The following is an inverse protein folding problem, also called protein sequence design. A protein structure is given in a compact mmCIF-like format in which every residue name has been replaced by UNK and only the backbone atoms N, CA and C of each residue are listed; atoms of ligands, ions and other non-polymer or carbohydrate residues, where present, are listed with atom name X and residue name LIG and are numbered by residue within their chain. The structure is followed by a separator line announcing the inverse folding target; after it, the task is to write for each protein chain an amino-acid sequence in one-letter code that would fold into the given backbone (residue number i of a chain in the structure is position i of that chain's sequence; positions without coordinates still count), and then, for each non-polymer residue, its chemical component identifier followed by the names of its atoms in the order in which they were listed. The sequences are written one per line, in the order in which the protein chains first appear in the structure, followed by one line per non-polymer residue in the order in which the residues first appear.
data_IF_277679229387
#
_entry.id   IF_277679229387
#
_cell.length_a   1.000
_cell.length_b   1.000
_cell.length_c   1.000
_cell.angle_alpha   90.00
_cell.angle_beta   90.00
_cell.angle_gamma   90.00
#
_symmetry.space_group_name_H-M   'P 1'
#
loop_
_entity.id
_entity.type
_entity.pdbx_description
1 polymer ?
#
# COMPACT_ATOMS: atom_id res chain seq x y z
N UNK A 1 20.18 30.81 8.10
CA UNK A 1 19.25 29.77 8.80
C UNK A 1 19.46 28.68 8.03
N UNK A 2 19.90 27.53 7.92
CA UNK A 2 20.08 26.33 7.55
C UNK A 2 18.28 25.78 7.25
N UNK A 3 18.00 25.96 6.16
CA UNK A 3 16.69 24.82 5.88
C UNK A 3 16.39 23.48 6.09
N UNK A 4 15.85 23.27 6.79
CA UNK A 4 16.06 22.08 7.08
C UNK A 4 15.94 20.88 6.35
N UNK A 5 16.35 20.11 5.57
CA UNK A 5 16.02 19.40 4.16
C UNK A 5 14.95 18.39 4.56
N UNK A 6 13.96 18.26 3.87
CA UNK A 6 12.76 17.67 3.89
C UNK A 6 12.83 16.75 2.69
N UNK A 7 12.19 15.34 3.41
CA UNK A 7 11.85 14.64 1.70
C UNK A 7 10.55 13.93 2.15
N UNK A 8 10.18 14.09 1.02
CA UNK A 8 8.65 13.78 0.35
C UNK A 8 8.38 13.15 -0.46
N UNK A 9 7.32 11.92 -0.24
CA UNK A 9 7.44 11.38 -1.74
C UNK A 9 5.82 10.13 -1.44
N UNK A 10 5.22 9.72 -2.53
CA UNK A 10 4.46 8.72 -3.13
C UNK A 10 4.48 7.33 -2.77
N UNK A 11 4.45 6.31 -1.92
CA UNK A 11 4.50 5.24 -1.83
C UNK A 11 3.28 4.32 -2.28
N UNK A 12 3.04 3.52 -2.95
CA UNK A 12 2.30 2.84 -3.42
C UNK A 12 2.34 1.49 -2.52
N UNK A 13 0.96 0.33 -2.25
CA UNK A 13 0.78 -0.51 -2.06
C UNK A 13 -0.25 -1.23 -2.55
N UNK A 14 0.45 -2.57 -3.00
CA UNK A 14 -0.08 -3.01 -4.10
C UNK A 14 -0.43 -4.80 -3.48
N UNK A 15 -0.87 -5.40 -4.21
CA UNK A 15 -1.45 -6.99 -4.33
C UNK A 15 -3.12 -7.26 -4.40
N UNK A 16 -2.89 -8.19 -4.25
CA UNK A 16 -4.65 -9.04 -4.21
C UNK A 16 -5.13 -8.67 -3.26
N UNK A 17 -6.89 -8.93 -3.17
CA UNK A 17 -7.28 -8.59 -2.01
C UNK A 17 -7.07 -9.77 -1.01
N UNK A 18 -7.17 -9.44 0.16
CA UNK A 18 -6.82 -10.10 1.70
C UNK A 18 -5.36 -10.28 1.85
N UNK A 19 -4.48 -9.96 0.93
CA UNK A 19 -3.24 -10.14 1.54
C UNK A 19 -2.44 -9.23 2.43
N UNK A 20 -3.54 -8.30 3.29
CA UNK A 20 -3.02 -7.52 4.44
C UNK A 20 -2.51 -6.01 4.28
N UNK A 21 -2.86 -5.84 2.93
CA UNK A 21 -2.39 -4.43 2.39
C UNK A 21 -2.87 -3.14 3.45
N UNK A 22 -4.34 -2.99 4.02
CA UNK A 22 -4.64 -2.18 5.27
C UNK A 22 -4.22 -2.70 6.68
N UNK A 23 -3.78 -3.91 6.43
CA UNK A 23 -3.02 -4.26 8.21
C UNK A 23 -1.82 -3.30 8.06
N UNK A 24 -0.81 -3.87 7.18
CA UNK A 24 0.43 -3.48 7.23
C UNK A 24 0.42 -1.53 7.18
N UNK A 25 -0.76 -1.21 6.19
CA UNK A 25 -0.86 0.32 6.28
C UNK A 25 -1.11 1.06 7.60
N UNK A 26 -1.90 0.29 8.32
CA UNK A 26 -2.04 1.08 10.03
C UNK A 26 -0.71 0.88 10.69
N UNK A 27 -0.50 -0.17 10.44
CA UNK A 27 0.91 -0.59 11.54
C UNK A 27 2.37 0.23 10.99
N UNK A 28 2.16 0.73 9.48
CA UNK A 28 3.08 1.89 8.81
C UNK A 28 2.65 3.11 9.86
N UNK A 29 1.23 3.30 9.99
CA UNK A 29 0.92 4.67 10.44
C UNK A 29 0.60 4.98 11.75
N UNK A 30 1.02 3.44 12.80
CA UNK A 30 1.11 3.51 14.08
C UNK A 30 -0.50 3.83 14.92
N UNK A 31 -1.44 3.60 13.53
CA UNK A 31 -2.88 3.94 14.03
C UNK A 31 -3.64 3.52 12.81
N UNK A 32 -4.69 3.21 13.66
CA UNK A 32 -5.88 2.57 12.64
C UNK A 32 -6.81 3.45 11.65
N UNK A 33 -6.29 3.65 10.46
CA UNK A 33 -6.98 4.51 9.60
C UNK A 33 -7.68 3.38 8.40
N UNK A 34 -7.05 2.34 8.03
CA UNK A 34 -7.65 1.85 6.44
C UNK A 34 -8.38 0.66 7.29
N UNK A 35 -10.40 0.81 7.19
CA UNK A 35 -11.04 0.12 6.50
C UNK A 35 -10.78 0.55 4.87
N UNK A 36 -10.74 -1.11 4.23
CA UNK A 36 -10.75 -1.20 3.13
C UNK A 36 -12.03 -0.69 2.60
N UNK A 37 -12.27 0.55 1.63
CA UNK A 37 -13.77 0.74 1.55
C UNK A 37 -13.57 0.79 -0.23
N UNK A 38 -14.19 0.11 -0.80
CA UNK A 38 -14.77 0.20 -2.29
C UNK A 38 -14.75 1.48 -3.09
N UNK A 39 -14.88 2.64 -2.49
CA UNK A 39 -15.63 4.02 -3.05
C UNK A 39 -14.17 4.30 -3.69
N UNK A 40 -14.58 4.28 -5.42
CA UNK A 40 -13.83 5.06 -6.25
C UNK A 40 -13.75 6.35 -6.12
N UNK A 41 -12.53 7.42 -5.56
CA UNK A 41 -12.93 8.78 -5.67
C UNK A 41 -12.06 9.49 -6.75
N UNK A 42 -12.22 10.53 -7.53
CA UNK A 42 -12.15 10.86 -8.68
C UNK A 42 -10.24 11.62 -8.81
N UNK A 43 -9.76 11.43 -7.93
CA UNK A 43 -8.16 11.97 -7.42
C UNK A 43 -7.04 10.85 -8.13
N UNK A 44 -6.30 10.77 -9.19
CA UNK A 44 -5.40 10.39 -9.66
C UNK A 44 -4.87 8.87 -9.07
N UNK A 45 -4.31 9.55 -7.50
CA UNK A 45 -4.69 8.30 -6.62
C UNK A 45 -5.29 8.59 -5.10
N UNK A 46 -5.94 7.58 -5.00
CA UNK A 46 -6.64 7.99 -3.46
C UNK A 46 -5.26 7.48 -2.61
N UNK A 47 -5.33 8.62 -2.41
CA UNK A 47 -4.51 8.93 -0.60
C UNK A 47 -5.34 7.72 0.61
N UNK A 48 -4.47 6.85 1.08
CA UNK A 48 -4.80 6.27 1.78
C UNK A 48 -4.45 6.36 3.33
N UNK A 49 -3.36 6.94 3.53
CA UNK A 49 -2.57 7.17 4.49
C UNK A 49 -1.73 8.42 4.25
N UNK A 50 -0.67 8.95 5.38
CA UNK A 50 0.55 10.30 5.42
C UNK A 50 0.70 10.09 6.74
N UNK A 51 1.83 9.19 6.34
CA UNK A 51 2.75 9.22 7.87
C UNK A 51 4.19 10.25 8.16
N UNK A 52 3.68 10.90 8.90
CA UNK A 52 5.13 12.14 8.87
C UNK A 52 5.25 12.34 10.26
N UNK A 53 6.81 11.86 9.70
CA UNK A 53 8.26 11.84 11.02
C UNK A 53 9.03 12.72 11.21
N UNK A 54 9.65 13.66 12.12
CA UNK A 54 10.67 14.63 11.44
C UNK A 54 10.38 15.16 10.22
N UNK A 55 11.74 15.36 9.09
CA UNK A 55 11.93 15.87 7.87
C UNK A 55 10.74 14.79 7.22
N UNK A 56 10.41 13.80 7.53
CA UNK A 56 10.19 12.71 6.67
C UNK A 56 8.45 12.58 6.06
N UNK A 57 7.95 12.54 5.12
CA UNK A 57 6.82 12.48 5.13
C UNK A 57 5.97 11.28 3.72
N UNK A 58 5.73 10.34 4.42
CA UNK A 58 5.74 9.25 2.92
C UNK A 58 3.92 9.31 2.72
N UNK A 59 3.14 9.63 1.54
CA UNK A 59 2.17 9.65 1.50
C UNK A 59 1.64 8.23 1.05
N UNK A 60 1.22 7.17 1.18
CA UNK A 60 0.74 6.46 0.93
C UNK A 60 -0.54 5.94 0.09
N UNK A 61 -0.38 5.59 -1.35
CA UNK A 61 -1.73 5.84 -1.71
C UNK A 61 -2.01 4.03 -2.10
N UNK A 62 -2.98 4.11 -2.53
CA UNK A 62 -3.66 3.05 -2.75
C UNK A 62 -3.85 2.88 -4.59
N UNK A 63 -3.90 2.11 -5.69
CA UNK A 63 -4.09 2.03 -6.61
C UNK A 63 -5.82 1.24 -6.81
N UNK A 64 -6.49 1.97 -7.43
CA UNK A 64 -7.64 1.60 -7.33
C UNK A 64 -7.39 0.55 -8.85
N UNK A 65 -7.91 -0.63 -8.71
CA UNK A 65 -7.71 -1.28 -10.05
C UNK A 65 -6.75 -2.07 -10.36
N UNK A 66 -6.54 -3.04 -9.54
CA UNK A 66 -6.20 -4.69 -9.56
C UNK A 66 -7.13 -5.38 -9.45
N UNK A 67 -8.42 -4.87 -9.50
CA UNK A 67 -9.81 -5.92 -10.09
C UNK A 67 -10.24 -5.84 -10.81
N UNK A 68 -10.56 -7.25 -12.14
CA UNK A 68 -10.64 -7.55 -13.61
C UNK A 68 -11.18 -6.56 -13.98
N UNK A 69 -12.53 -5.45 -13.50
CA UNK A 69 -12.93 -4.48 -13.84
C UNK A 69 -12.42 -3.10 -14.50
N UNK A 70 -11.34 -2.75 -14.05
CA UNK A 70 -10.70 -1.78 -14.19
C UNK A 70 -9.64 -1.94 -15.14
N UNK A 71 -9.80 -2.27 -16.36
CA UNK A 71 -8.59 -2.64 -17.28
C UNK A 71 -7.91 -0.96 -17.54
N UNK A 72 -8.05 -0.27 -16.86
CA UNK A 72 -7.31 1.59 -17.26
C UNK A 72 -6.70 2.10 -15.80
N UNK A 73 -6.68 1.36 -15.02
CA UNK A 73 -6.10 2.01 -13.55
C UNK A 73 -5.22 1.85 -13.88
N UNK A 74 -4.18 0.92 -14.25
CA UNK A 74 -2.93 0.60 -14.48
C UNK A 74 -2.09 1.15 -15.42
N UNK A 75 -2.52 0.88 -16.35
CA UNK A 75 -2.17 1.81 -17.75
C UNK A 75 -1.49 3.08 -17.58
N UNK A 76 -2.45 3.72 -16.57
CA UNK A 76 -2.30 5.23 -15.57
C UNK A 76 -1.23 5.19 -15.05
N UNK A 77 -0.69 4.15 -14.43
CA UNK A 77 0.46 3.89 -13.43
C UNK A 77 2.08 3.91 -14.48
N UNK A 78 1.89 3.47 -15.47
CA UNK A 78 2.88 3.29 -16.63
C UNK A 78 3.00 4.33 -17.93
N UNK A 79 1.79 4.78 -18.29
CA UNK A 79 1.70 6.08 -19.71
C UNK A 79 2.19 7.42 -18.64
N UNK A 80 3.49 7.34 -19.09
CA UNK A 80 4.18 9.02 -18.77
C UNK A 80 3.74 10.30 -19.72
N UNK A 81 2.31 9.99 -19.89
CA UNK A 81 1.73 10.99 -21.17
C UNK A 81 0.92 11.53 -21.32
N UNK A 82 -0.25 12.00 -20.55
CA UNK A 82 -1.46 13.04 -20.54
C UNK A 82 -1.54 13.95 -18.71
N UNK A 83 -0.78 14.65 -18.66
CA UNK A 83 -1.22 15.82 -18.27
C UNK A 83 -0.92 16.13 -16.95
N UNK A 84 -0.16 16.33 -16.04
CA UNK A 84 0.54 16.95 -14.86
C UNK A 84 -0.76 17.37 -13.46
N UNK A 85 0.27 17.21 -12.41
CA UNK A 85 -0.22 18.01 -11.40
C UNK A 85 0.12 17.20 -9.97
N UNK A 86 0.43 15.49 -9.93
CA UNK A 86 0.78 14.78 -8.66
C UNK A 86 1.96 13.66 -9.14
N UNK A 87 2.95 13.83 -7.95
CA UNK A 87 3.75 12.93 -8.37
C UNK A 87 3.98 11.88 -8.42
N UNK A 88 5.70 11.21 -9.17
CA UNK A 88 5.21 10.01 -10.03
C UNK A 88 5.60 8.77 -8.55
N UNK A 89 5.09 7.88 -8.55
CA UNK A 89 5.65 6.61 -7.06
C UNK A 89 7.03 6.57 -7.17
N UNK A 90 7.31 6.98 -5.95
CA UNK A 90 8.77 6.86 -5.76
C UNK A 90 9.06 5.39 -5.15
N UNK A 91 8.32 4.18 -4.86
CA UNK A 91 8.59 3.30 -4.41
C UNK A 91 6.69 1.86 -4.25
N UNK A 92 7.41 1.22 -4.94
CA UNK A 92 5.62 0.27 -4.96
C UNK A 92 6.60 -0.85 -3.58
N UNK A 93 5.33 -1.22 -2.43
CA UNK A 93 5.36 -2.22 -2.13
C UNK A 93 4.58 -3.19 -2.23
N UNK A 94 5.04 -4.57 -2.87
CA UNK A 94 4.13 -5.94 -3.49
C UNK A 94 3.81 -6.29 -2.35
N UNK A 95 2.46 -6.61 -1.68
CA UNK A 95 2.25 -7.33 -0.60
C UNK A 95 1.83 -8.74 -1.17
N UNK A 96 2.33 -10.12 -0.89
CA UNK A 96 1.69 -11.53 -1.20
C UNK A 96 1.58 -12.11 0.04
N UNK A 97 0.98 -13.14 0.24
CA UNK A 97 0.63 -13.78 1.67
C UNK A 97 1.25 -15.28 1.47
N UNK A 98 1.81 -15.60 2.76
CA UNK A 98 2.78 -16.72 2.96
C UNK A 98 3.79 -17.20 2.20
N UNK A 99 3.10 -18.48 1.84
CA UNK A 99 3.92 -19.42 0.84
C UNK A 99 2.48 -19.24 -0.30
N UNK A 100 1.73 -18.45 -0.24
CA UNK A 100 0.25 -18.62 -1.47
C UNK A 100 0.95 -17.62 -2.78
N UNK A 101 1.26 -18.29 -4.09
CA UNK A 101 1.09 -17.53 -5.22
C UNK A 101 -0.04 -17.84 -6.23
N UNK A 102 -0.84 -16.77 -6.55
CA UNK A 102 -1.94 -17.01 -7.58
C UNK A 102 -1.42 -16.60 -8.69
N UNK A 103 -2.76 -16.45 -9.98
CA UNK A 103 -3.04 -15.81 -11.08
C UNK A 103 -3.39 -14.07 -11.06
N UNK A 104 -3.79 -13.37 -9.69
CA UNK A 104 -4.11 -12.51 -9.27
C UNK A 104 -2.53 -11.88 -8.73
N UNK A 105 -1.95 -12.31 -7.85
CA UNK A 105 -0.69 -12.27 -7.65
C UNK A 105 0.70 -12.25 -8.91
N UNK A 106 0.07 -12.46 -9.72
CA UNK A 106 0.71 -13.29 -11.15
C UNK A 106 0.71 -11.53 -12.02
N UNK A 107 -0.69 -11.38 -11.95
CA UNK A 107 -1.09 -10.13 -12.74
C UNK A 107 -0.92 -8.80 -12.39
N UNK A 108 -0.74 -8.98 -11.08
CA UNK A 108 -0.39 -7.73 -10.21
C UNK A 108 1.53 -7.67 -10.72
N UNK A 109 2.32 -8.62 -10.71
CA UNK A 109 3.59 -8.24 -11.17
C UNK A 109 4.14 -8.29 -12.07
N UNK A 110 3.25 -8.55 -13.22
CA UNK A 110 3.56 -8.41 -14.79
C UNK A 110 3.11 -6.58 -15.21
N UNK A 111 1.95 -6.19 -14.36
CA UNK A 111 2.05 -4.83 -13.84
C UNK A 111 3.04 -3.71 -13.15
N UNK A 112 4.02 -4.53 -12.70
CA UNK A 112 5.18 -3.98 -11.65
C UNK A 112 6.22 -4.40 -12.81
N UNK A 113 6.36 -5.32 -13.77
CA UNK A 113 7.63 -5.67 -14.70
C UNK A 113 7.84 -4.03 -15.42
N UNK A 114 6.51 -3.57 -16.17
CA UNK A 114 6.65 -2.41 -17.14
C UNK A 114 6.99 -1.19 -16.43
N UNK A 115 6.89 -1.26 -14.93
CA UNK A 115 6.61 0.42 -14.19
C UNK A 115 8.55 0.31 -13.99
N UNK A 116 8.91 2.03 -13.52
CA UNK A 116 9.99 2.46 -13.18
C UNK A 116 10.36 2.53 -11.54
N UNK A 117 9.57 2.61 -10.61
CA UNK A 117 9.53 2.31 -9.69
C UNK A 117 10.39 1.77 -9.14
N UNK A 118 11.12 1.62 -7.89
CA UNK A 118 11.82 0.28 -7.16
C UNK A 118 10.72 -0.74 -6.26
N UNK A 119 10.58 -1.90 -6.69
CA UNK A 119 9.74 -2.44 -6.02
C UNK A 119 10.34 -3.38 -4.78
N UNK A 120 9.36 -3.41 -3.44
CA UNK A 120 9.80 -3.78 -2.22
C UNK A 120 8.88 -5.26 -2.41
N UNK A 121 9.38 -6.77 -2.28
CA UNK A 121 8.03 -7.53 -1.99
C UNK A 121 7.80 -7.74 -0.55
N UNK A 122 7.08 -7.80 -0.11
CA UNK A 122 6.45 -8.01 1.54
C UNK A 122 5.66 -9.26 1.62
N UNK A 123 6.23 -10.25 1.80
CA UNK A 123 5.75 -11.27 1.96
C UNK A 123 4.94 -11.21 3.41
N UNK A 124 4.03 -11.19 3.62
CA UNK A 124 2.85 -10.93 4.32
C UNK A 124 1.89 -12.17 5.16
N UNK A 125 2.16 -12.31 6.62
CA UNK A 125 1.06 -13.33 7.22
C UNK A 125 2.08 -14.75 7.37
N UNK A 126 4.01 -14.59 7.20
CA UNK A 126 4.79 -15.42 7.62
C UNK A 126 4.35 -16.38 9.38
N UNK A 127 4.01 -15.82 10.22
CA UNK A 127 3.00 -16.13 11.00
C UNK A 127 2.65 -17.70 10.87
N UNK A 128 1.53 -17.35 9.57
CA UNK A 128 0.23 -18.45 9.82
C UNK A 128 1.39 -19.39 8.48
N UNK A 129 2.42 -19.46 8.61
CA UNK A 129 3.23 -20.30 7.81
C UNK A 129 3.66 -21.31 8.59
N UNK A 130 2.95 -23.18 8.29
CA UNK A 130 3.08 -23.98 9.25
C UNK A 130 4.44 -24.30 9.20
N UNK A 131 5.00 -25.40 8.13
CA UNK A 131 6.14 -25.66 7.63
C UNK A 131 7.03 -24.56 7.18
N UNK A 132 8.25 -23.51 8.20
CA UNK A 132 9.00 -22.83 7.87
C UNK A 132 9.60 -23.40 6.93
N UNK A 133 10.23 -24.65 6.49
CA UNK A 133 10.46 -25.55 5.51
C UNK A 133 10.50 -24.89 3.82
N UNK A 134 9.10 -24.39 3.87
CA UNK A 134 8.20 -24.60 2.53
C UNK A 134 8.80 -22.77 2.13
N UNK A 135 9.12 -21.96 3.61
CA UNK A 135 8.82 -20.90 3.12
C UNK A 135 10.52 -20.40 2.31
N UNK A 136 11.62 -20.87 2.54
CA UNK A 136 12.79 -20.56 1.86
C UNK A 136 12.75 -21.03 0.42
N UNK A 137 12.16 -21.93 0.21
CA UNK A 137 11.93 -22.41 -1.49
C UNK A 137 11.23 -21.69 -2.27
N UNK A 138 10.14 -20.99 -1.12
CA UNK A 138 9.10 -20.22 -2.08
C UNK A 138 9.74 -18.81 -1.72
N UNK A 139 10.04 -18.18 -1.32
CA UNK A 139 11.33 -17.14 -1.57
C UNK A 139 11.89 -17.20 -2.72
N UNK A 140 13.03 -18.32 -2.84
CA UNK A 140 13.53 -18.11 -3.72
C UNK A 140 13.00 -17.97 -4.89
N UNK A 141 11.57 -18.76 -5.63
CA UNK A 141 11.16 -18.38 -6.41
C UNK A 141 10.32 -17.50 -6.39
N UNK A 142 9.84 -16.43 -5.64
CA UNK A 142 9.47 -15.00 -5.58
C UNK A 142 10.89 -14.20 -5.85
N UNK A 143 11.80 -14.36 -5.57
CA UNK A 143 13.13 -13.51 -6.24
C UNK A 143 13.02 -13.58 -7.24
N UNK A 144 13.03 -15.09 -8.43
CA UNK A 144 12.90 -15.53 -9.26
C UNK A 144 12.05 -14.59 -10.29
N UNK A 145 11.31 -13.82 -9.68
CA UNK A 145 10.06 -13.33 -10.80
C UNK A 145 10.60 -12.05 -11.30
N UNK A 146 11.12 -11.46 -10.76
CA UNK A 146 11.80 -9.84 -10.89
C UNK A 146 12.66 -9.17 -10.05
N UNK A 147 13.03 -8.44 -10.46
CA UNK A 147 14.28 -7.84 -9.87
C UNK A 147 13.81 -6.99 -8.53
N UNK A 148 13.17 -7.27 -7.28
CA UNK A 148 13.13 -6.52 -6.22
C UNK A 148 13.70 -5.88 -5.45
N UNK A 149 14.04 -4.88 -5.15
CA UNK A 149 14.60 -3.93 -4.76
C UNK A 149 14.91 -4.42 -3.03
N UNK A 150 14.27 -5.29 -2.51
CA UNK A 150 14.21 -5.54 -1.22
C UNK A 150 12.98 -7.20 -1.04
N UNK A 151 13.45 -8.29 -0.27
CA UNK A 151 12.21 -9.45 -0.24
C UNK A 151 12.32 -9.35 1.29
N UNK A 152 11.02 -8.71 1.99
CA UNK A 152 10.99 -8.64 3.64
C UNK A 152 9.80 -9.83 3.86
N UNK A 153 10.01 -10.72 4.56
CA UNK A 153 8.89 -11.33 5.09
C UNK A 153 8.60 -10.58 6.27
N UNK A 154 7.16 -9.96 6.32
CA UNK A 154 6.35 -9.95 7.90
C UNK A 154 5.29 -10.47 7.92
N UNK A 155 5.36 -9.89 9.33
CA UNK A 155 3.14 -10.16 10.15
C UNK A 155 2.88 -9.24 10.29
N UNK A 156 1.96 -8.36 9.09
CA UNK A 156 1.43 -7.23 9.40
C UNK A 156 0.43 -7.19 10.79
N UNK A 157 0.45 -8.15 11.28
CA UNK A 157 -0.43 -8.41 12.22
C UNK A 157 0.03 -8.12 13.58
N UNK A 158 1.54 -8.83 13.78
CA UNK A 158 2.42 -8.60 14.89
C UNK A 158 3.21 -7.48 14.93
N UNK A 159 3.51 -6.79 13.63
CA UNK A 159 4.39 -5.67 13.39
C UNK A 159 5.56 -6.50 13.08
N UNK A 160 6.15 -7.73 13.28
CA UNK A 160 7.10 -8.24 12.55
C UNK A 160 7.96 -7.57 11.56
N UNK A 161 9.26 -7.35 11.30
CA UNK A 161 9.99 -6.37 10.12
C UNK A 161 9.08 -5.49 9.54
N UNK A 162 8.15 -4.99 10.03
CA UNK A 162 7.63 -3.49 9.30
C UNK A 162 8.50 -1.77 9.32
N UNK A 163 9.05 -2.33 10.80
CA UNK A 163 9.91 -1.48 10.70
C UNK A 163 10.73 -1.37 9.42
N UNK A 164 11.53 -2.36 8.99
CA UNK A 164 12.41 -2.81 7.65
C UNK A 164 11.72 -1.68 6.77
N UNK A 165 10.52 -1.74 6.48
CA UNK A 165 10.08 -1.48 5.37
C UNK A 165 10.11 0.22 5.63
N UNK A 166 9.34 0.30 6.60
CA UNK A 166 9.52 2.14 7.10
C UNK A 166 10.97 2.69 6.92
N UNK A 167 11.53 1.57 7.18
CA UNK A 167 13.54 1.83 7.01
C UNK A 167 13.67 2.09 5.59
N UNK A 168 13.03 1.22 4.54
CA UNK A 168 13.28 1.13 3.45
C UNK A 168 12.54 2.13 2.79
N UNK A 169 11.45 2.80 2.88
CA UNK A 169 10.71 3.92 2.65
C UNK A 169 11.45 5.12 2.90
N UNK A 170 11.71 5.64 4.04
CA UNK A 170 12.60 6.68 4.25
C UNK A 170 13.41 7.05 3.47
N UNK A 171 14.66 5.55 2.98
CA UNK A 171 15.39 5.95 2.18
C UNK A 171 14.74 6.48 0.96
N UNK A 172 13.72 6.01 0.65
CA UNK A 172 13.71 6.22 -1.26
C UNK A 172 12.80 7.44 -1.17
N UNK A 173 12.59 8.68 -0.31
CA UNK A 173 11.59 9.68 0.16
C UNK A 173 12.50 10.37 -0.69
N UNK A 174 12.09 11.34 -2.19
CA UNK A 174 13.28 12.45 -2.28
C UNK A 174 13.39 13.47 -1.45
N UNK A 175 14.32 14.81 -1.82
CA UNK A 175 14.38 16.14 -1.42
C UNK A 175 13.55 16.84 -2.02
N UNK A 176 11.71 16.98 -0.69
CA UNK A 176 11.06 17.80 -1.18
C UNK A 176 10.05 18.12 -0.30
N UNK A 177 9.45 19.33 0.05
CA UNK A 177 9.14 19.87 0.70
C UNK A 177 7.66 18.61 1.26
N UNK A 178 7.42 19.00 2.38
CA UNK A 178 5.64 18.20 2.81
C UNK A 178 5.06 18.71 1.66
N UNK A 179 3.80 17.66 1.33
CA UNK A 179 2.76 18.11 0.45
C UNK A 179 1.38 18.21 1.64
N UNK A 180 1.80 17.81 2.91
CA UNK A 180 0.59 17.67 4.11
C UNK A 180 1.06 18.37 5.00
N UNK A 181 0.10 18.94 6.01
CA UNK A 181 0.78 19.59 7.43
C UNK A 181 0.40 18.16 8.29
N UNK A 182 1.77 18.46 9.14
CA UNK A 182 2.16 17.34 10.21
C UNK A 182 1.06 16.48 10.54
N UNK A 183 -0.11 16.82 11.20
CA UNK A 183 -1.57 16.32 11.31
C UNK A 183 -2.10 15.72 10.96
N UNK A 184 -1.90 15.71 9.39
CA UNK A 184 -2.98 15.16 8.59
C UNK A 184 -2.65 13.75 8.16
N UNK A 185 -3.32 12.61 8.92
CA UNK A 185 -3.36 11.33 8.99
C UNK A 185 -3.50 10.85 7.28
N UNK A 186 -4.88 11.52 7.43
CA UNK A 186 -5.27 11.40 5.42
C UNK A 186 -6.18 12.04 5.49
N UNK A 187 -6.83 12.01 3.87
CA UNK A 187 -6.99 13.22 2.97
C UNK A 187 -9.21 13.07 3.30
N UNK A 188 -9.31 12.11 4.07
CA UNK A 188 -10.36 11.58 4.46
C UNK A 188 -11.35 12.91 5.56
N UNK A 189 -12.42 12.73 4.87
CA UNK A 189 -13.58 13.82 6.27
C UNK A 189 -13.62 12.92 7.03
N UNK A 190 -13.75 13.48 8.40
CA UNK A 190 -14.35 13.31 9.73
C UNK A 190 -15.37 11.80 9.55
N UNK A 191 -16.51 12.71 8.89
CA UNK A 191 -17.38 11.64 7.97
C UNK A 191 -17.51 10.42 7.68
N UNK A 192 -16.27 10.46 6.64
CA UNK A 192 -16.35 9.43 6.18
C UNK A 192 -15.31 8.32 6.83
N UNK A 193 -14.66 8.41 7.96
CA UNK A 193 -13.77 7.74 8.93
C UNK A 193 -15.03 7.51 9.94
N UNK A 194 -15.75 8.07 10.53
CA UNK A 194 -17.08 7.48 11.11
C UNK A 194 -17.78 6.34 10.59
N UNK A 195 -18.26 6.57 9.17
CA UNK A 195 -18.95 5.58 8.42
C UNK A 195 -18.17 4.23 8.03
N UNK A 196 -16.87 4.66 8.18
CA UNK A 196 -16.10 3.42 8.12
C UNK A 196 -15.87 2.35 8.80
N UNK A 197 -15.59 3.16 10.35
CA UNK A 197 -15.67 2.37 11.77
C UNK A 197 -16.89 1.23 11.84
N UNK A 198 -18.40 2.38 11.47
CA UNK A 198 -19.20 1.78 11.55
C UNK A 198 -19.64 0.33 10.64
N UNK A 199 -19.22 0.55 9.27
CA UNK A 199 -18.79 -0.80 8.63
C UNK A 199 -17.81 -1.66 8.63
N UNK A 200 -16.66 -1.30 9.60
CA UNK A 200 -16.11 -2.71 9.96
C UNK A 200 -16.54 -3.30 10.97
N UNK A 201 -17.43 -2.82 11.94
CA UNK A 201 -17.89 -3.00 13.42
C UNK A 201 -19.31 -4.33 12.46
N UNK A 202 -20.10 -3.66 11.50
CA UNK A 202 -20.95 -4.68 10.93
C UNK A 202 -20.85 -5.72 10.33
N UNK A 203 -19.38 -5.41 9.73
CA UNK A 203 -19.14 -6.40 9.19
C UNK A 203 -18.26 -8.04 9.87
N UNK A 204 -17.64 -7.66 10.69
CA UNK A 204 -17.53 -8.40 11.61
C UNK A 204 -18.40 -8.79 12.64
N UNK A 205 -19.76 -8.39 12.79
CA UNK A 205 -20.91 -9.29 13.68
C UNK A 205 -21.91 -9.69 12.67
N UNK A 206 -21.67 -9.30 11.48
CA UNK A 206 -22.93 -9.59 10.50
C UNK A 206 -22.38 -10.62 9.65
N UNK A 207 -21.22 -10.71 9.19
CA UNK A 207 -20.31 -11.77 8.48
C UNK A 207 -20.74 -11.43 6.97
N UNK A 208 -21.35 -10.30 6.45
CA UNK A 208 -21.99 -9.94 5.10
C UNK A 208 -21.43 -8.41 4.66
N UNK A 209 -21.21 -8.17 3.58
CA UNK A 209 -21.01 -7.06 2.96
C UNK A 209 -21.99 -6.19 3.32
N UNK A 210 -22.01 -4.96 3.93
CA UNK A 210 -23.03 -3.93 3.44
C UNK A 210 -22.73 -3.50 2.40
N UNK A 211 -23.93 -2.92 1.40
CA UNK A 211 -23.78 -2.10 0.01
C UNK A 211 -23.14 -0.43 0.99
N UNK A 212 -22.44 -0.09 0.33
CA UNK A 212 -21.98 1.28 0.11
C UNK A 212 -23.36 2.56 -0.07
N UNK A 213 -23.28 3.04 1.17
CA UNK A 213 -24.13 4.30 1.26
C UNK A 213 -23.78 5.58 0.57
N UNK A 214 -24.86 5.29 -0.87
CA UNK A 214 -24.56 6.97 -1.31
C UNK A 214 -25.72 7.71 -0.57
N UNK A 215 -24.53 8.55 -0.19
CA UNK A 215 -25.48 9.92 -0.01
C UNK A 215 -25.43 10.26 -0.90
N UNK A 216 -26.57 11.06 -1.24
CA UNK A 216 -26.88 12.01 -2.34
C UNK A 216 -26.57 13.40 -1.56
#
# INVERSE_FOLDING_TARGET
MSTDKTYCGFIAIVGRPNVGKSTLLNKLLGQKISITSRKAQTTRHRIVGIHTEGPYQAIYVDTPGLHMEEKRAINRLMNKAASSSIGDVELVIFVVEGTRWTPDDEMVLNKLRDGKAPVILAVNKVDNVQEKADLLPHLQFLASQMNFLDIVPISAETGMNVDTIAGIVRKHLPEAIHHFPEDYITDRSQRFMASEIIREKLMRFLGAELPVFRYR
#
